data_IF_953996115885
#
_entry.id   IF_953996115885
#
_cell.length_a   1.000
_cell.length_b   1.000
_cell.length_c   1.000
_cell.angle_alpha   90.00
_cell.angle_beta   90.00
_cell.angle_gamma   90.00
#
_symmetry.space_group_name_H-M   'P 1'
#
loop_
_entity.id
_entity.type
_entity.pdbx_description
1 polymer ?
#
# COMPACT_ATOMS: atom_id res chain seq x y z
N UNK A 1 71.35 23.11 -26.19
CA UNK A 1 70.20 22.06 -25.45
C UNK A 1 68.86 22.56 -25.40
N UNK A 2 68.36 21.97 -27.19
CA UNK A 2 68.53 21.23 -27.71
C UNK A 2 68.50 19.72 -26.92
N UNK A 3 67.54 18.71 -27.51
CA UNK A 3 66.81 18.08 -28.57
C UNK A 3 65.38 17.67 -28.51
N UNK A 4 64.44 16.96 -28.82
CA UNK A 4 64.06 17.26 -30.58
C UNK A 4 62.67 16.60 -30.58
N UNK A 5 61.80 16.42 -31.40
CA UNK A 5 60.76 17.34 -32.10
C UNK A 5 59.73 17.02 -32.29
N UNK A 6 59.00 17.75 -33.48
CA UNK A 6 58.15 18.01 -33.89
C UNK A 6 57.36 16.27 -34.31
N UNK A 7 56.18 16.02 -34.90
CA UNK A 7 55.36 16.81 -35.61
C UNK A 7 53.77 16.56 -35.56
N UNK A 8 52.83 17.23 -36.22
CA UNK A 8 52.28 17.45 -37.30
C UNK A 8 51.70 16.29 -38.47
N UNK A 9 50.89 16.27 -39.36
CA UNK A 9 49.60 16.96 -39.11
C UNK A 9 48.05 16.25 -40.00
N UNK A 10 47.23 16.98 -40.45
CA UNK A 10 46.06 16.76 -41.39
C UNK A 10 45.56 15.71 -41.55
N UNK A 11 44.47 15.68 -41.73
CA UNK A 11 42.85 15.97 -42.57
C UNK A 11 43.34 15.30 -43.98
N UNK A 12 42.39 14.65 -44.32
CA UNK A 12 40.95 14.95 -45.71
C UNK A 12 40.01 13.78 -45.99
N UNK A 13 39.03 13.87 -46.24
CA UNK A 13 38.21 13.56 -47.35
C UNK A 13 37.91 12.48 -48.17
N UNK A 14 36.99 11.38 -48.41
CA UNK A 14 36.86 11.36 -49.27
C UNK A 14 35.53 10.19 -49.23
N UNK A 15 34.59 10.49 -50.25
CA UNK A 15 33.35 9.68 -50.56
C UNK A 15 33.63 8.45 -51.34
N UNK A 16 33.27 7.53 -51.65
CA UNK A 16 32.69 6.81 -52.99
C UNK A 16 32.26 5.53 -53.03
N UNK A 17 31.39 5.15 -53.86
CA UNK A 17 30.43 3.59 -53.92
C UNK A 17 31.01 2.80 -54.85
N UNK A 18 31.44 1.49 -54.85
CA UNK A 18 30.68 0.56 -55.74
C UNK A 18 29.98 -0.41 -55.55
N UNK A 19 29.07 -0.87 -56.23
CA UNK A 19 28.56 -2.52 -57.61
C UNK A 19 29.36 -3.63 -56.98
N UNK A 20 28.32 -4.43 -56.61
CA UNK A 20 28.21 -6.07 -57.38
C UNK A 20 27.29 -6.84 -57.24
N UNK A 21 26.13 -7.47 -57.62
CA UNK A 21 26.27 -8.55 -58.38
C UNK A 21 26.22 -9.84 -57.73
N UNK A 22 25.54 -10.74 -57.50
CA UNK A 22 24.49 -10.90 -58.57
C UNK A 22 23.70 -12.72 -57.93
N UNK A 23 22.88 -12.89 -59.08
CA UNK A 23 21.96 -14.20 -58.46
C UNK A 23 20.93 -14.42 -57.34
N UNK A 24 20.23 -15.45 -57.50
CA UNK A 24 19.91 -16.10 -58.85
C UNK A 24 18.15 -17.04 -58.18
N UNK A 25 17.22 -16.80 -58.60
CA UNK A 25 16.44 -18.17 -59.27
C UNK A 25 14.79 -18.08 -59.70
N UNK A 26 14.39 -18.73 -60.31
CA UNK A 26 13.21 -18.52 -60.81
C UNK A 26 12.03 -19.41 -60.98
N UNK A 27 10.75 -19.66 -60.27
CA UNK A 27 9.61 -20.08 -60.14
C UNK A 27 8.55 -19.15 -59.96
N UNK A 28 7.36 -18.82 -61.18
CA UNK A 28 6.83 -20.36 -61.58
C UNK A 28 6.01 -20.93 -61.25
N UNK A 29 4.36 -20.67 -61.07
CA UNK A 29 3.87 -20.23 -62.09
C UNK A 29 2.35 -20.65 -61.75
N UNK A 30 1.11 -19.75 -61.93
CA UNK A 30 -0.16 -20.28 -61.66
C UNK A 30 -0.68 -19.65 -60.21
N UNK A 31 -1.89 -18.74 -60.03
CA UNK A 31 -2.99 -18.18 -61.18
C UNK A 31 -4.04 -18.79 -61.02
N UNK A 32 -4.88 -17.36 -60.35
CA UNK A 32 -6.39 -17.81 -60.72
C UNK A 32 -6.83 -16.67 -61.15
N UNK A 33 -7.64 -16.68 -62.25
CA UNK A 33 -8.43 -15.60 -62.33
C UNK A 33 -10.39 -15.05 -61.81
N UNK A 34 -10.60 -14.13 -62.56
CA UNK A 34 -11.85 -13.82 -62.26
C UNK A 34 -12.57 -12.93 -61.34
N UNK A 35 -12.98 -11.79 -61.49
CA UNK A 35 -13.42 -11.03 -62.55
C UNK A 35 -13.42 -9.76 -62.05
N UNK A 36 -12.72 -8.69 -63.43
CA UNK A 36 -13.00 -7.20 -62.88
C UNK A 36 -14.52 -6.55 -63.68
N UNK A 37 -14.56 -5.48 -62.67
CA UNK A 37 -16.08 -5.05 -63.73
C UNK A 37 -15.82 -3.66 -63.48
N UNK A 38 -15.03 -2.89 -64.96
CA UNK A 38 -14.91 -1.21 -64.72
C UNK A 38 -16.56 -1.87 -66.40
N UNK A 39 -17.02 -0.47 -66.55
CA UNK A 39 -16.31 1.42 -65.81
C UNK A 39 -17.70 1.86 -66.92
N UNK A 40 -17.58 3.22 -66.09
CA UNK A 40 -17.85 4.32 -67.13
C UNK A 40 -18.22 5.77 -66.14
N UNK A 41 -17.36 6.61 -65.99
CA UNK A 41 -16.94 7.37 -67.56
C UNK A 41 -18.19 8.22 -67.50
N UNK A 42 -18.08 9.86 -67.73
CA UNK A 42 -16.77 10.37 -67.39
C UNK A 42 -17.33 11.87 -68.23
N UNK A 43 -17.20 13.28 -66.81
CA UNK A 43 -16.48 13.24 -65.56
C UNK A 43 -17.25 14.39 -64.82
N UNK A 44 -17.41 15.15 -64.58
CA UNK A 44 -16.39 16.58 -64.39
C UNK A 44 -16.55 17.95 -63.72
N UNK A 45 -15.45 18.21 -62.73
CA UNK A 45 -15.39 19.60 -61.77
C UNK A 45 -13.99 19.80 -61.76
N UNK A 46 -13.54 20.88 -60.89
CA UNK A 46 -12.77 21.97 -61.33
C UNK A 46 -11.77 20.76 -60.32
N UNK A 47 -10.36 21.39 -60.54
CA UNK A 47 -8.77 21.62 -59.78
C UNK A 47 -8.76 22.13 -58.91
N UNK A 48 -8.68 22.19 -57.51
CA UNK A 48 -7.53 22.84 -56.84
C UNK A 48 -6.28 22.01 -56.72
N UNK A 49 -5.31 22.63 -56.45
CA UNK A 49 -4.28 21.76 -56.31
C UNK A 49 -3.76 21.72 -54.74
N UNK A 50 -4.16 20.27 -54.54
CA UNK A 50 -3.12 19.75 -53.30
C UNK A 50 -3.26 18.01 -53.27
N UNK A 51 -2.66 17.36 -54.47
CA UNK A 51 -2.57 16.11 -54.44
C UNK A 51 -1.30 15.62 -53.35
N UNK A 52 -2.28 15.47 -51.99
CA UNK A 52 -1.26 14.83 -51.10
C UNK A 52 -0.65 13.35 -51.11
N UNK A 53 0.45 13.03 -50.69
CA UNK A 53 1.28 11.63 -51.19
C UNK A 53 0.73 10.88 -49.92
N UNK A 54 0.04 9.34 -50.07
CA UNK A 54 0.17 8.61 -49.15
C UNK A 54 1.42 8.44 -48.10
N UNK A 55 1.07 8.99 -46.77
CA UNK A 55 2.39 8.66 -45.66
C UNK A 55 2.55 7.97 -45.45
N UNK A 56 1.86 6.50 -46.05
CA UNK A 56 2.47 5.34 -45.65
C UNK A 56 3.39 4.62 -46.53
N UNK A 57 2.93 4.82 -47.57
CA UNK A 57 3.83 3.93 -48.87
C UNK A 57 4.51 4.96 -49.84
N UNK A 58 4.41 6.66 -49.48
CA UNK A 58 4.88 7.76 -50.04
C UNK A 58 4.74 7.15 -51.98
N UNK A 59 4.37 6.16 -52.84
CA UNK A 59 4.47 5.91 -54.02
C UNK A 59 3.55 6.41 -55.25
N UNK A 60 2.54 7.03 -54.25
CA UNK A 60 0.86 7.02 -54.76
C UNK A 60 0.16 8.62 -54.03
N UNK A 61 -0.65 8.97 -54.50
CA UNK A 61 -1.81 9.76 -54.10
C UNK A 61 -2.80 9.45 -52.98
N UNK A 62 -2.74 9.81 -51.86
CA UNK A 62 -3.68 9.42 -50.90
C UNK A 62 -5.48 9.67 -51.22
N UNK A 63 -5.71 8.65 -51.08
CA UNK A 63 -7.52 8.31 -51.54
C UNK A 63 -8.18 8.76 -50.43
N UNK A 64 -7.78 8.54 -48.97
CA UNK A 64 -8.53 7.98 -48.19
C UNK A 64 -7.70 8.81 -46.86
N UNK A 65 -8.78 8.69 -45.95
CA UNK A 65 -7.67 9.21 -44.43
C UNK A 65 -8.68 8.34 -43.66
N UNK A 66 -7.96 8.07 -42.67
CA UNK A 66 -7.99 7.52 -41.36
C UNK A 66 -8.92 8.20 -40.31
N UNK A 67 -9.74 7.62 -39.87
CA UNK A 67 -10.85 8.56 -39.12
C UNK A 67 -10.79 8.87 -37.58
N UNK A 68 -9.34 7.52 -37.21
CA UNK A 68 -8.68 7.52 -36.24
C UNK A 68 -7.58 9.06 -35.35
N UNK A 69 -6.94 8.70 -36.67
CA UNK A 69 -5.55 9.49 -36.52
C UNK A 69 -5.13 10.23 -37.72
N UNK A 70 -6.03 10.76 -38.26
CA UNK A 70 -6.06 11.59 -39.67
C UNK A 70 -5.03 11.57 -40.68
N UNK A 71 -4.37 10.24 -40.62
CA UNK A 71 -3.49 10.01 -41.45
C UNK A 71 -4.11 9.52 -42.91
N UNK A 72 -3.66 10.31 -44.22
CA UNK A 72 -4.24 9.98 -45.45
C UNK A 72 -3.44 8.96 -46.44
N UNK A 73 -4.00 8.05 -46.79
CA UNK A 73 -3.24 6.74 -47.07
C UNK A 73 -3.70 6.58 -48.62
N UNK A 74 -3.37 5.91 -49.56
CA UNK A 74 -3.77 5.49 -50.80
C UNK A 74 -4.87 4.12 -51.13
N UNK A 75 -4.78 2.98 -50.06
CA UNK A 75 -5.37 1.78 -50.22
C UNK A 75 -5.29 1.06 -49.00
N UNK A 76 -6.09 -0.26 -48.99
CA UNK A 76 -6.86 -1.04 -47.59
C UNK A 76 -5.63 -1.35 -47.32
N UNK A 77 -4.45 -1.80 -47.78
CA UNK A 77 -3.15 -2.35 -47.79
C UNK A 77 -2.42 -1.33 -46.66
N UNK A 78 -2.17 0.15 -47.05
CA UNK A 78 -2.11 1.07 -46.51
C UNK A 78 -2.63 1.18 -45.74
N UNK A 79 -4.03 1.27 -45.50
CA UNK A 79 -5.02 1.35 -44.19
C UNK A 79 -4.55 -0.16 -43.46
N UNK A 80 -4.34 -1.16 -43.38
CA UNK A 80 -3.81 -2.18 -42.94
C UNK A 80 -2.45 -1.85 -41.84
N UNK A 81 -1.35 -1.28 -43.13
CA UNK A 81 -0.16 -1.04 -42.73
C UNK A 81 0.23 0.20 -41.94
N UNK A 82 -0.74 1.38 -41.39
CA UNK A 82 -0.39 2.74 -41.25
C UNK A 82 -0.33 3.11 -39.35
N UNK A 83 -1.03 2.05 -38.91
CA UNK A 83 -0.69 2.02 -37.40
C UNK A 83 -1.78 0.71 -36.73
N UNK A 84 -0.62 -0.24 -36.03
CA UNK A 84 -1.87 -1.28 -35.51
C UNK A 84 -2.91 -1.00 -34.32
N UNK A 85 -2.49 0.10 -33.46
CA UNK A 85 -3.58 0.05 -32.43
C UNK A 85 -4.71 0.98 -33.24
N UNK A 86 -4.90 1.77 -34.34
CA UNK A 86 -5.87 2.78 -35.26
C UNK A 86 -6.95 1.16 -36.13
N UNK A 87 -6.13 -0.01 -36.29
CA UNK A 87 -6.64 -1.12 -36.77
C UNK A 87 -7.02 -2.44 -36.26
N UNK A 88 -6.40 -2.32 -34.87
CA UNK A 88 -6.91 -3.48 -33.93
C UNK A 88 -8.38 -2.64 -33.46
N UNK A 89 -8.13 -1.26 -32.73
CA UNK A 89 -9.92 -0.43 -32.41
C UNK A 89 -10.75 -0.84 -33.35
N UNK A 90 -10.51 -0.03 -34.66
CA UNK A 90 -11.45 -0.60 -35.27
C UNK A 90 -12.15 -1.80 -35.81
N UNK A 91 -11.08 -2.88 -35.73
CA UNK A 91 -11.87 -4.68 -35.92
C UNK A 91 -11.99 -5.12 -35.23
N UNK A 92 -11.65 -4.69 -33.76
CA UNK A 92 -12.31 -4.68 -31.86
C UNK A 92 -13.68 -4.44 -31.93
N UNK A 93 -14.39 -3.27 -32.15
CA UNK A 93 -15.21 -2.29 -32.44
C UNK A 93 -15.96 -3.11 -33.43
N UNK A 94 -15.58 -3.16 -34.62
CA UNK A 94 -16.90 -3.93 -35.43
C UNK A 94 -17.12 -5.14 -34.68
N UNK A 95 -16.07 -5.95 -34.57
CA UNK A 95 -16.15 -7.35 -33.70
C UNK A 95 -17.49 -7.12 -32.95
N UNK A 96 -17.02 -6.36 -31.72
CA UNK A 96 -18.17 -5.72 -30.57
C UNK A 96 -19.15 -5.46 -30.99
N UNK A 97 -19.87 -4.63 -32.42
CA UNK A 97 -20.48 -4.20 -32.68
C UNK A 97 -21.29 -5.79 -32.86
N UNK A 98 -20.93 -6.46 -33.65
CA UNK A 98 -21.24 -7.74 -34.26
C UNK A 98 -21.78 -8.94 -33.18
N UNK A 99 -20.92 -8.91 -32.22
CA UNK A 99 -21.55 -9.67 -31.13
C UNK A 99 -22.52 -8.78 -30.36
N UNK A 100 -22.61 -7.57 -29.87
CA UNK A 100 -24.07 -7.15 -29.56
C UNK A 100 -24.90 -7.17 -30.06
N UNK A 101 -24.95 -7.22 -31.27
CA UNK A 101 -26.19 -7.57 -32.39
C UNK A 101 -26.61 -9.18 -32.30
N UNK A 102 -25.70 -9.71 -31.70
CA UNK A 102 -25.75 -11.22 -31.97
C UNK A 102 -25.99 -11.52 -30.39
N UNK A 103 -27.10 -11.25 -29.98
CA UNK A 103 -28.15 -10.90 -28.43
C UNK A 103 -28.44 -12.83 -28.64
N UNK A 104 -27.48 -13.47 -27.65
CA UNK A 104 -28.21 -14.51 -27.35
C UNK A 104 -29.97 -14.96 -27.01
N UNK A 105 -30.13 -15.77 -27.70
CA UNK A 105 -32.06 -15.60 -27.10
C UNK A 105 -31.76 -16.52 -25.55
N UNK A 106 -32.69 -16.10 -25.31
CA UNK A 106 -33.21 -16.31 -23.49
C UNK A 106 -33.70 -18.22 -23.47
N UNK A 107 -33.51 -18.85 -24.42
CA UNK A 107 -33.18 -20.35 -24.35
C UNK A 107 -32.14 -20.65 -24.32
N UNK A 108 -31.38 -20.77 -25.67
CA UNK A 108 -29.86 -20.68 -25.47
C UNK A 108 -28.82 -19.95 -23.85
N UNK A 109 -29.90 -18.89 -23.00
CA UNK A 109 -29.11 -18.75 -21.80
C UNK A 109 -29.26 -19.87 -21.03
N UNK A 110 -30.67 -20.39 -20.74
CA UNK A 110 -31.36 -21.20 -20.45
C UNK A 110 -30.25 -22.38 -20.03
N UNK A 111 -30.24 -23.19 -21.90
CA UNK A 111 -29.66 -24.22 -21.98
C UNK A 111 -27.79 -24.39 -21.42
N UNK A 112 -27.34 -23.29 -21.25
CA UNK A 112 -25.71 -22.80 -20.81
C UNK A 112 -26.09 -22.92 -19.32
N UNK A 113 -27.25 -22.12 -19.07
CA UNK A 113 -27.05 -22.37 -16.62
C UNK A 113 -27.57 -23.97 -16.63
N UNK A 114 -28.43 -24.73 -17.72
CA UNK A 114 -28.72 -26.03 -17.21
C UNK A 114 -27.42 -26.94 -17.45
N UNK A 115 -26.66 -26.74 -18.64
CA UNK A 115 -25.33 -26.95 -18.32
C UNK A 115 -23.92 -27.10 -17.41
N UNK A 116 -24.13 -25.72 -17.16
CA UNK A 116 -23.26 -25.28 -16.06
C UNK A 116 -23.68 -26.13 -14.81
N UNK A 117 -25.37 -26.51 -14.59
CA UNK A 117 -26.04 -26.97 -13.21
C UNK A 117 -25.46 -28.56 -13.08
N UNK A 118 -25.50 -28.99 -14.42
CA UNK A 118 -25.06 -30.57 -14.91
C UNK A 118 -23.51 -30.78 -14.38
N UNK A 119 -22.57 -29.88 -14.64
CA UNK A 119 -21.55 -30.01 -14.64
C UNK A 119 -21.22 -30.43 -12.89
N UNK A 120 -21.67 -29.00 -12.50
CA UNK A 120 -21.75 -29.16 -10.39
C UNK A 120 -22.64 -30.06 -9.82
N UNK A 121 -23.28 -31.18 -10.94
CA UNK A 121 -23.89 -31.97 -10.49
C UNK A 121 -23.47 -33.66 -10.72
N UNK A 122 -22.37 -33.39 -11.40
CA UNK A 122 -21.80 -34.86 -12.37
C UNK A 122 -20.44 -34.66 -11.89
N UNK A 123 -19.85 -33.96 -11.12
CA UNK A 123 -18.63 -33.55 -10.82
C UNK A 123 -18.43 -33.71 -8.71
N UNK A 124 -19.45 -34.24 -8.57
CA UNK A 124 -19.87 -34.71 -6.94
C UNK A 124 -19.65 -36.27 -7.05
N UNK A 125 -18.55 -37.10 -6.49
CA UNK A 125 -17.74 -38.91 -6.56
C UNK A 125 -18.56 -39.10 -5.69
N UNK A 126 -20.12 -39.93 -6.20
CA UNK A 126 -21.16 -40.90 -5.63
C UNK A 126 -20.42 -42.03 -4.88
N UNK A 127 -19.21 -42.86 -4.02
CA UNK A 127 -18.79 -43.84 -3.59
C UNK A 127 -19.79 -43.93 -2.38
N UNK A 128 -20.36 -45.51 -1.76
CA UNK A 128 -20.87 -45.86 -1.09
C UNK A 128 -20.31 -46.10 0.19
N UNK A 129 -21.26 -46.11 0.88
CA UNK A 129 -21.89 -46.86 2.58
C UNK A 129 -20.77 -47.06 3.47
N UNK A 130 -21.57 -46.24 4.78
CA UNK A 130 -21.09 -47.18 6.12
C UNK A 130 -19.80 -47.34 6.50
N UNK A 131 -19.59 -45.66 7.66
CA UNK A 131 -19.40 -45.80 8.83
C UNK A 131 -19.53 -44.38 10.06
N UNK A 132 -19.96 -44.82 10.57
CA UNK A 132 -20.39 -43.81 12.04
C UNK A 132 -21.18 -42.12 11.68
N UNK A 133 -21.98 -41.95 12.61
CA UNK A 133 -22.11 -40.62 12.95
C UNK A 133 -21.29 -39.31 13.15
N UNK A 134 -21.04 -38.67 12.66
CA UNK A 134 -21.13 -36.94 12.85
C UNK A 134 -21.32 -36.19 11.77
N UNK A 135 -22.31 -35.62 11.71
CA UNK A 135 -23.33 -34.65 10.88
C UNK A 135 -23.08 -33.46 10.57
N UNK A 136 -21.59 -33.27 10.47
CA UNK A 136 -20.98 -31.94 10.25
C UNK A 136 -21.02 -31.06 8.91
N UNK A 137 -21.57 -31.43 8.02
CA UNK A 137 -21.44 -31.22 6.44
C UNK A 137 -22.53 -29.74 6.41
N UNK A 138 -21.59 -28.68 7.41
CA UNK A 138 -22.19 -27.02 7.77
C UNK A 138 -22.11 -26.74 6.78
N UNK A 139 -23.02 -26.54 5.92
CA UNK A 139 -23.17 -26.06 4.52
C UNK A 139 -22.73 -24.68 4.15
N UNK A 140 -21.71 -24.07 4.36
CA UNK A 140 -21.63 -22.51 3.80
C UNK A 140 -22.07 -21.71 3.04
N UNK A 141 -22.93 -21.72 2.72
CA UNK A 141 -24.17 -20.78 1.94
C UNK A 141 -24.44 -20.17 3.17
N UNK A 142 -23.99 -19.01 2.92
CA UNK A 142 -24.97 -17.81 3.99
C UNK A 142 -25.68 -17.36 3.62
N UNK A 143 -26.76 -17.09 4.62
CA UNK A 143 -28.03 -17.00 4.30
C UNK A 143 -28.66 -15.89 3.50
N UNK A 144 -29.71 -15.95 2.87
CA UNK A 144 -30.07 -15.19 1.22
C UNK A 144 -30.71 -14.06 1.89
N UNK A 145 -30.91 -13.66 2.79
CA UNK A 145 -30.96 -12.34 3.22
C UNK A 145 -29.43 -11.97 3.27
N UNK A 146 -28.67 -12.16 3.66
CA UNK A 146 -27.09 -11.73 3.96
C UNK A 146 -27.06 -11.49 2.35
N UNK A 147 -26.93 -12.42 1.34
CA UNK A 147 -26.84 -12.13 -0.05
C UNK A 147 -27.37 -11.50 -1.16
N UNK A 148 -28.98 -11.15 -0.27
CA UNK A 148 -29.79 -10.08 -1.16
C UNK A 148 -29.20 -8.69 -0.42
N UNK A 149 -28.57 -8.58 1.13
CA UNK A 149 -28.15 -7.71 1.17
C UNK A 149 -26.81 -7.24 0.90
N UNK A 150 -25.91 -8.10 0.18
CA UNK A 150 -24.74 -7.90 -0.60
C UNK A 150 -24.71 -7.53 -1.70
N UNK A 151 -26.00 -7.96 -2.57
CA UNK A 151 -26.25 -7.64 -3.96
C UNK A 151 -26.89 -6.52 -4.04
N UNK A 152 -27.55 -5.82 -3.16
CA UNK A 152 -27.95 -4.69 -3.18
C UNK A 152 -26.72 -3.52 -2.58
N UNK A 153 -26.09 -3.86 -2.24
CA UNK A 153 -24.61 -2.63 -2.27
C UNK A 153 -24.58 -2.76 -0.67
N UNK A 154 -25.62 -2.67 0.30
CA UNK A 154 -25.55 -2.60 1.40
C UNK A 154 -24.72 -2.74 2.22
N UNK A 155 -23.49 -2.32 3.47
CA UNK A 155 -22.85 -2.77 4.12
C UNK A 155 -23.62 -4.22 4.86
N UNK A 156 -22.48 -5.58 5.45
CA UNK A 156 -22.96 -6.26 6.19
C UNK A 156 -22.03 -5.71 7.59
N UNK A 157 -22.83 -6.09 8.89
CA UNK A 157 -21.88 -6.06 9.87
C UNK A 157 -22.36 -7.56 11.09
N UNK A 158 -21.12 -7.16 12.18
CA UNK A 158 -21.67 -8.90 12.88
C UNK A 158 -23.13 -8.65 13.70
N UNK A 159 -23.26 -7.84 13.81
CA UNK A 159 -25.09 -7.86 14.34
C UNK A 159 -25.93 -8.16 13.01
N UNK A 160 -25.76 -8.14 11.47
CA UNK A 160 -26.54 -9.17 11.12
C UNK A 160 -26.56 -10.71 10.73
N UNK A 161 -24.93 -11.17 11.02
CA UNK A 161 -24.91 -12.27 11.05
C UNK A 161 -26.03 -13.28 11.83
N UNK A 162 -26.17 -14.38 11.57
CA UNK A 162 -27.10 -15.69 12.94
C UNK A 162 -25.98 -16.52 13.47
N UNK A 163 -25.79 -16.85 14.70
CA UNK A 163 -24.98 -17.13 15.70
C UNK A 163 -23.75 -18.18 15.49
N UNK A 164 -24.21 -19.22 14.08
CA UNK A 164 -23.56 -20.13 13.49
C UNK A 164 -22.61 -19.68 12.42
N UNK A 165 -23.21 -18.68 11.59
CA UNK A 165 -22.35 -17.93 10.80
C UNK A 165 -20.85 -16.78 11.18
N UNK A 166 -21.64 -16.39 12.39
CA UNK A 166 -20.59 -15.92 13.32
C UNK A 166 -19.72 -17.07 14.29
N UNK A 167 -20.10 -17.66 14.59
CA UNK A 167 -18.93 -18.95 14.91
C UNK A 167 -17.98 -19.61 13.85
N UNK A 168 -18.51 -19.89 12.42
CA UNK A 168 -18.19 -20.03 11.33
C UNK A 168 -16.90 -18.86 10.71
N UNK A 169 -17.33 -17.85 11.25
CA UNK A 169 -16.94 -16.79 10.80
C UNK A 169 -15.52 -16.68 11.69
N UNK A 170 -15.71 -16.88 13.21
CA UNK A 170 -14.41 -17.03 14.40
C UNK A 170 -13.67 -17.99 14.38
N UNK A 171 -14.18 -19.41 13.30
CA UNK A 171 -13.35 -20.84 13.42
C UNK A 171 -12.48 -20.12 12.24
N UNK A 172 -12.58 -19.18 11.21
CA UNK A 172 -12.07 -18.93 9.65
C UNK A 172 -10.95 -17.70 10.60
N UNK A 173 -11.35 -16.77 11.37
CA UNK A 173 -10.49 -15.60 11.71
C UNK A 173 -9.21 -16.55 12.77
N UNK A 174 -9.98 -17.56 13.26
CA UNK A 174 -8.71 -18.66 14.45
C UNK A 174 -7.87 -19.61 13.81
N UNK A 175 -8.59 -20.24 12.44
CA UNK A 175 -7.25 -20.66 11.57
C UNK A 175 -6.57 -19.98 10.89
N UNK A 176 -6.39 -18.60 10.38
CA UNK A 176 -5.95 -17.97 10.30
C UNK A 176 -5.93 -17.84 8.76
N UNK A 177 -7.84 -18.44 8.21
CA UNK A 177 -7.81 -18.67 6.68
C UNK A 177 -7.62 -17.33 5.53
N UNK A 178 -9.03 -16.47 6.52
CA UNK A 178 -8.71 -15.56 6.02
C UNK A 178 -7.70 -14.51 6.17
N UNK A 179 -6.74 -14.64 6.65
CA UNK A 179 -5.42 -13.95 6.38
C UNK A 179 -4.90 -13.54 5.46
N UNK A 180 -5.25 -14.40 4.33
CA UNK A 180 -4.69 -14.57 2.99
C UNK A 180 -5.23 -13.41 1.90
N UNK A 181 -6.96 -13.07 2.46
CA UNK A 181 -7.53 -11.94 1.61
C UNK A 181 -7.22 -10.36 2.32
N UNK A 182 -7.07 -10.31 3.85
CA UNK A 182 -6.32 -8.71 4.13
C UNK A 182 -4.76 -8.49 3.71
N UNK A 183 -4.60 -7.67 2.38
CA UNK A 183 -3.53 -6.94 2.24
C UNK A 183 -3.03 -6.34 3.58
N UNK A 184 -1.69 -7.01 4.12
CA UNK A 184 -1.10 -6.10 4.66
C UNK A 184 -0.81 -5.06 4.45
N UNK A 185 -0.75 -3.67 5.84
CA UNK A 185 -0.46 -2.48 5.04
C UNK A 185 0.73 -2.00 5.46
N UNK A 186 1.59 -1.26 4.25
CA UNK A 186 3.00 -1.44 4.26
C UNK A 186 3.16 0.33 4.89
N UNK A 187 3.72 0.76 6.26
CA UNK A 187 3.75 1.67 6.68
C UNK A 187 4.25 3.07 6.50
N UNK A 188 3.90 3.96 6.25
CA UNK A 188 3.92 5.07 5.36
C UNK A 188 5.15 5.50 5.56
N UNK A 189 6.05 5.17 7.09
CA UNK A 189 7.70 5.84 7.06
C UNK A 189 8.43 4.69 6.32
N UNK A 190 8.44 3.77 5.96
CA UNK A 190 9.01 3.00 4.80
C UNK A 190 9.31 3.67 3.67
N UNK A 191 7.56 4.49 2.80
CA UNK A 191 7.61 4.66 1.64
C UNK A 191 8.82 6.14 1.31
N UNK A 192 9.10 6.11 0.37
CA UNK A 192 9.91 7.28 -0.43
C UNK A 192 9.46 8.76 -0.34
N UNK A 193 8.26 8.66 -0.16
CA UNK A 193 7.14 9.97 0.24
C UNK A 193 7.51 10.54 1.55
N UNK A 194 8.12 10.02 2.00
CA UNK A 194 8.00 9.96 3.76
C UNK A 194 9.58 10.58 4.19
N UNK A 195 10.62 10.56 2.93
CA UNK A 195 12.22 11.14 2.51
C UNK A 195 12.17 12.22 2.23
N UNK A 196 10.87 12.97 1.33
CA UNK A 196 10.41 14.23 0.85
C UNK A 196 9.48 14.73 0.92
N UNK A 197 9.26 14.62 2.60
CA UNK A 197 8.32 16.01 3.26
C UNK A 197 8.78 17.36 3.44
N UNK A 198 8.52 18.33 3.09
CA UNK A 198 8.90 19.22 3.34
C UNK A 198 7.54 20.54 3.55
N UNK A 199 7.93 21.49 4.70
CA UNK A 199 7.23 22.30 5.46
C UNK A 199 8.28 23.73 4.94
N UNK A 200 6.68 24.41 4.87
CA UNK A 200 7.13 25.95 4.79
C UNK A 200 7.68 26.71 6.12
N UNK A 201 8.63 27.57 6.55
CA UNK A 201 9.16 28.25 7.29
C UNK A 201 8.26 28.51 8.55
N UNK A 202 6.62 28.53 8.00
CA UNK A 202 6.05 28.39 8.92
C UNK A 202 5.35 27.31 9.57
N UNK A 203 5.76 26.36 9.37
CA UNK A 203 5.43 24.95 9.71
C UNK A 203 4.16 24.49 9.21
N UNK A 204 3.77 24.57 7.70
CA UNK A 204 2.80 24.25 7.38
C UNK A 204 3.09 23.35 5.94
N UNK A 205 2.26 22.17 5.56
CA UNK A 205 2.68 21.86 4.71
C UNK A 205 2.85 21.86 3.20
N UNK A 206 3.89 21.85 2.81
CA UNK A 206 4.17 22.35 1.18
C UNK A 206 3.62 21.29 0.47
N UNK A 207 3.00 21.47 -0.56
CA UNK A 207 2.69 20.81 -1.47
C UNK A 207 3.51 20.00 -2.75
N UNK A 208 3.57 18.90 -2.62
CA UNK A 208 4.59 18.41 -3.77
C UNK A 208 4.50 18.44 -5.31
N UNK A 209 4.86 18.85 -6.23
CA UNK A 209 4.75 19.03 -7.47
C UNK A 209 4.03 17.51 -7.81
N UNK A 210 2.75 17.68 -8.49
CA UNK A 210 2.14 16.79 -8.95
C UNK A 210 3.47 16.16 -9.82
N UNK A 211 3.53 14.42 -9.98
CA UNK A 211 3.93 13.68 -10.68
C UNK A 211 3.49 14.41 -12.32
N UNK A 212 4.06 14.55 -13.25
CA UNK A 212 3.15 14.60 -14.46
C UNK A 212 2.71 13.51 -14.86
N UNK A 213 1.82 12.85 -14.83
CA UNK A 213 1.46 11.76 -15.74
C UNK A 213 2.00 11.40 -17.21
N UNK A 214 2.54 10.42 -17.82
CA UNK A 214 2.74 9.98 -18.62
C UNK A 214 1.48 9.44 -19.18
N UNK A 215 0.36 10.61 -19.87
CA UNK A 215 -1.23 10.13 -20.35
C UNK A 215 -1.32 9.31 -21.37
N UNK A 216 -0.36 8.08 -20.72
CA UNK A 216 -0.44 6.30 -21.21
C UNK A 216 -0.70 5.50 -20.41
N UNK A 217 -1.58 5.51 -19.38
CA UNK A 217 -2.14 4.70 -18.44
C UNK A 217 -3.49 4.95 -18.68
N UNK A 218 -4.00 3.69 -19.03
CA UNK A 218 -5.97 3.62 -19.05
C UNK A 218 -6.37 3.89 -17.93
N UNK A 219 -7.41 4.53 -17.74
CA UNK A 219 -8.23 4.43 -16.23
C UNK A 219 -8.71 2.94 -16.10
N UNK A 220 -8.79 1.97 -15.59
CA UNK A 220 -9.60 0.66 -15.52
C UNK A 220 -9.59 1.14 -13.93
N UNK A 221 -11.26 0.97 -14.42
CA UNK A 221 -12.18 1.49 -13.09
C UNK A 221 -12.54 0.03 -12.32
N UNK A 222 -11.47 -0.54 -11.83
CA UNK A 222 -12.47 -1.67 -10.95
C UNK A 222 -11.15 -1.74 -9.78
N UNK A 223 -11.30 -0.64 -9.03
CA UNK A 223 -10.76 -1.05 -7.30
C UNK A 223 -11.84 -0.35 -6.62
N UNK A 224 -12.34 -0.87 -5.47
CA UNK A 224 -13.39 -0.38 -4.18
C UNK A 224 -12.98 0.27 -3.64
N UNK A 225 -13.62 1.35 -2.90
CA UNK A 225 -13.21 1.98 -2.11
C UNK A 225 -12.50 1.90 -0.94
N UNK A 226 -11.21 1.32 -0.72
CA UNK A 226 -10.17 0.70 0.71
C UNK A 226 -8.90 1.22 -0.17
N UNK A 227 -8.47 2.55 -0.49
CA UNK A 227 -7.04 2.56 -1.02
C UNK A 227 -6.06 4.02 -0.62
N UNK A 228 -6.20 4.27 0.85
CA UNK A 228 -5.77 5.83 0.95
C UNK A 228 -4.99 5.85 2.10
N UNK A 229 -4.41 4.80 2.91
CA UNK A 229 -3.62 4.44 4.01
C UNK A 229 -2.08 4.49 4.52
N UNK A 230 -1.78 3.90 3.04
CA UNK A 230 0.05 4.00 3.21
C UNK A 230 0.30 5.16 2.39
N UNK A 231 -0.52 6.21 2.57
CA UNK A 231 0.34 7.40 2.21
C UNK A 231 0.33 8.23 3.10
N UNK A 232 1.51 9.20 3.11
CA UNK A 232 2.18 10.24 3.88
C UNK A 232 0.92 11.27 4.65
N UNK A 233 0.68 10.76 6.19
CA UNK A 233 -0.83 11.35 6.52
C UNK A 233 -0.06 13.04 6.63
N UNK A 234 -1.64 13.60 5.77
CA UNK A 234 -1.47 14.97 6.06
C UNK A 234 -1.04 15.97 7.21
N UNK A 235 0.20 16.76 7.01
CA UNK A 235 0.75 17.73 7.96
C UNK A 235 0.11 18.47 8.72
N UNK A 236 0.53 19.59 8.79
CA UNK A 236 -0.46 20.60 9.94
C UNK A 236 -0.96 21.70 8.67
N UNK A 237 -1.99 21.75 8.94
CA UNK A 237 -2.67 22.57 8.03
C UNK A 237 -2.94 23.83 8.70
N UNK A 238 -2.54 24.24 9.62
CA UNK A 238 -2.53 26.18 10.37
C UNK A 238 -1.29 26.07 10.59
N UNK A 239 -0.09 27.26 10.51
CA UNK A 239 0.82 27.13 11.08
C UNK A 239 1.56 26.93 12.50
N UNK A 240 2.39 26.39 12.78
CA UNK A 240 3.12 26.35 13.69
C UNK A 240 3.24 26.95 15.08
N UNK A 241 2.66 26.57 16.38
CA UNK A 241 3.57 28.34 17.31
C UNK A 241 4.50 28.03 17.81
N UNK A 242 5.72 29.10 17.66
CA UNK A 242 6.99 28.89 18.50
C UNK A 242 6.75 28.60 20.07
N UNK A 243 6.97 27.73 20.50
CA UNK A 243 7.00 26.99 21.50
C UNK A 243 6.97 28.56 22.64
N UNK A 244 7.10 29.00 23.28
CA UNK A 244 7.32 30.32 24.01
C UNK A 244 5.90 31.43 23.41
N UNK A 245 5.47 31.03 22.78
CA UNK A 245 3.82 31.61 22.85
C UNK A 245 2.74 30.44 22.96
N UNK A 246 3.01 29.42 23.88
CA UNK A 246 2.17 28.05 24.19
C UNK A 246 2.60 27.73 25.56
N UNK A 247 4.26 28.28 26.02
CA UNK A 247 4.59 28.43 27.79
C UNK A 247 5.40 29.52 28.17
N UNK A 248 4.89 29.59 29.16
CA UNK A 248 6.15 30.64 29.91
C UNK A 248 6.92 30.36 30.33
N UNK A 249 7.18 28.78 31.03
CA UNK A 249 8.69 27.93 30.88
C UNK A 249 9.22 27.22 30.20
N UNK A 250 10.48 27.50 30.66
CA UNK A 250 11.28 26.61 29.88
C UNK A 250 10.39 25.15 29.40
N UNK A 251 10.79 24.38 27.98
CA UNK A 251 10.17 22.74 28.38
C UNK A 251 11.20 22.07 28.74
N UNK A 252 10.57 21.06 29.36
CA UNK A 252 12.04 20.01 29.98
C UNK A 252 12.44 19.41 29.30
N UNK A 253 13.77 19.03 29.46
CA UNK A 253 15.15 18.16 28.95
C UNK A 253 14.35 16.84 28.60
N UNK A 254 13.26 16.55 29.39
CA UNK A 254 12.45 15.23 29.29
C UNK A 254 12.09 14.92 27.72
N UNK A 255 11.45 15.94 26.97
CA UNK A 255 10.56 15.83 26.13
C UNK A 255 11.01 14.64 24.87
N UNK A 256 12.06 14.52 24.68
CA UNK A 256 12.89 13.96 23.74
C UNK A 256 12.73 12.21 24.14
N UNK A 257 12.54 12.11 25.12
CA UNK A 257 12.09 10.50 26.27
C UNK A 257 10.58 10.44 26.02
N UNK A 258 9.59 11.50 26.35
CA UNK A 258 8.29 11.73 26.37
C UNK A 258 8.06 11.25 25.15
N UNK A 259 9.06 12.01 23.96
CA UNK A 259 8.45 11.51 22.70
C UNK A 259 8.68 10.34 22.05
N UNK A 260 9.11 9.36 22.66
CA UNK A 260 9.72 7.87 22.15
C UNK A 260 8.45 7.18 22.52
N UNK A 261 7.99 7.27 23.72
CA UNK A 261 6.71 6.27 24.53
C UNK A 261 5.72 7.00 23.47
N UNK A 262 5.42 8.90 23.34
CA UNK A 262 4.09 8.84 22.42
C UNK A 262 4.56 8.31 21.10
N UNK A 263 5.73 8.56 20.25
CA UNK A 263 5.41 7.69 19.07
C UNK A 263 5.87 6.10 19.03
N UNK A 264 6.11 5.64 19.95
CA UNK A 264 5.58 3.58 20.27
C UNK A 264 4.37 3.74 20.42
N UNK A 265 3.47 4.18 21.29
CA UNK A 265 1.79 3.91 20.64
C UNK A 265 1.30 4.36 19.60
N UNK A 266 2.01 5.38 19.12
CA UNK A 266 1.17 5.26 17.60
C UNK A 266 1.62 4.64 16.69
N UNK A 267 3.27 4.11 16.51
CA UNK A 267 3.35 2.92 15.75
C UNK A 267 2.43 1.42 15.72
N UNK A 268 2.37 1.38 17.35
CA UNK A 268 1.66 0.21 17.66
C UNK A 268 0.25 0.61 16.89
N UNK A 269 -0.54 1.48 17.54
CA UNK A 269 -1.60 2.02 17.29
C UNK A 269 -1.90 1.18 15.63
N UNK A 270 -1.49 2.24 14.89
CA UNK A 270 -1.22 2.00 13.74
C UNK A 270 -1.18 0.48 12.50
N UNK A 271 -0.13 -0.32 13.54
CA UNK A 271 -0.10 -1.61 13.67
C UNK A 271 -1.25 -2.35 13.85
N UNK A 272 -2.08 -1.87 15.03
CA UNK A 272 -3.28 -3.13 15.37
C UNK A 272 -3.88 -2.79 14.08
N UNK A 273 -4.51 -1.72 13.61
CA UNK A 273 -5.84 -1.27 13.03
C UNK A 273 -5.30 -1.60 11.20
N UNK A 274 -4.06 -2.01 11.33
CA UNK A 274 -3.81 -1.96 9.25
C UNK A 274 -3.81 -0.78 8.58
N UNK A 275 -3.08 0.27 9.46
CA UNK A 275 -3.09 1.80 8.96
C UNK A 275 -4.28 2.47 9.11
N UNK A 276 -5.72 1.72 9.07
CA UNK A 276 -7.15 2.17 9.31
C UNK A 276 -7.48 2.86 10.64
N UNK A 277 -6.76 3.44 11.56
CA UNK A 277 -7.24 3.74 13.28
C UNK A 277 -8.75 4.32 12.46
N UNK A 278 -9.57 4.32 11.49
CA UNK A 278 -10.84 5.06 11.44
C UNK A 278 -11.71 4.35 11.88
N UNK A 279 -11.69 3.44 11.64
CA UNK A 279 -12.25 2.19 11.49
C UNK A 279 -13.02 1.82 13.09
N UNK A 280 -12.56 1.75 14.27
CA UNK A 280 -13.14 2.56 15.13
C UNK A 280 -12.13 3.55 16.30
N UNK A 281 -12.14 4.96 15.58
CA UNK A 281 -11.01 5.79 16.34
C UNK A 281 -10.97 5.82 17.47
N UNK A 282 -12.16 5.22 18.56
CA UNK A 282 -12.68 5.82 20.30
C UNK A 282 -11.87 4.39 20.91
N UNK A 283 -11.57 2.93 20.06
CA UNK A 283 -11.19 2.28 20.65
C UNK A 283 -9.35 2.61 20.28
N UNK A 284 -9.40 2.80 19.19
CA UNK A 284 -7.49 3.00 19.02
C UNK A 284 -6.82 4.47 19.32
N UNK A 285 -7.69 5.52 20.08
CA UNK A 285 -7.33 6.57 21.30
C UNK A 285 -7.50 5.45 22.37
N UNK A 286 -8.08 4.74 22.69
CA UNK A 286 -8.02 4.06 24.09
C UNK A 286 -6.79 3.24 24.01
N UNK A 287 -6.41 3.03 22.87
CA UNK A 287 -5.35 2.07 22.39
C UNK A 287 -3.81 3.07 22.95
N UNK A 288 -4.08 3.94 22.04
CA UNK A 288 -2.62 4.79 22.56
C UNK A 288 -2.59 5.01 24.09
N UNK A 289 -3.98 5.24 24.71
CA UNK A 289 -4.09 5.45 26.29
C UNK A 289 -3.62 4.55 27.01
N UNK A 290 -3.34 3.16 26.23
CA UNK A 290 -3.39 2.49 27.37
C UNK A 290 -1.51 1.80 27.21
N UNK A 291 -0.90 2.31 26.51
CA UNK A 291 0.46 2.04 26.13
C UNK A 291 1.43 3.36 26.65
N UNK A 292 0.89 4.46 25.86
CA UNK A 292 1.83 5.62 26.40
C UNK A 292 1.64 5.97 28.02
N UNK A 293 2.66 5.57 28.80
CA UNK A 293 2.68 6.27 30.10
C UNK A 293 2.50 7.67 30.45
N UNK A 294 3.25 8.42 29.27
CA UNK A 294 2.68 9.85 29.20
C UNK A 294 1.32 10.53 28.77
N UNK A 295 1.27 9.59 28.31
CA UNK A 295 -0.26 10.33 27.77
C UNK A 295 -1.65 9.66 28.24
N UNK A 296 -1.70 8.56 28.91
CA UNK A 296 -2.26 7.73 29.57
C UNK A 296 -2.11 8.03 30.52
N UNK A 297 -1.21 7.91 31.86
CA UNK A 297 -0.68 8.01 33.25
C UNK A 297 -0.07 9.26 33.47
N UNK A 298 0.20 9.75 32.43
CA UNK A 298 0.61 11.09 33.04
C UNK A 298 2.61 11.45 33.81
N UNK A 299 2.69 9.96 33.58
CA UNK A 299 4.32 9.55 34.02
C UNK A 299 5.49 10.46 33.12
N UNK A 300 6.51 10.69 33.84
CA UNK A 300 7.13 11.58 33.03
C UNK A 300 8.17 10.66 33.06
N UNK A 301 8.94 9.51 32.28
CA UNK A 301 10.08 8.71 32.06
C UNK A 301 11.18 9.96 32.08
N UNK A 302 11.85 9.28 33.04
CA UNK A 302 13.36 9.90 32.99
C UNK A 302 14.81 9.47 31.86
N UNK A 303 14.51 8.50 31.42
CA UNK A 303 15.22 7.80 30.39
C UNK A 303 14.12 6.59 28.68
N UNK A 304 15.21 6.71 28.21
CA UNK A 304 15.14 6.21 26.75
C UNK A 304 14.40 4.31 27.24
N UNK A 305 15.43 4.02 28.16
CA UNK A 305 15.08 2.71 28.74
C UNK A 305 13.84 2.51 29.56
N UNK A 306 13.18 3.46 30.38
CA UNK A 306 12.36 3.30 31.19
C UNK A 306 10.93 3.69 30.36
N UNK A 307 10.85 4.54 29.29
CA UNK A 307 9.88 4.17 28.22
C UNK A 307 9.55 3.81 27.44
N UNK A 308 10.90 2.44 26.73
CA UNK A 308 10.48 1.98 26.44
C UNK A 308 9.93 0.75 27.03
N UNK A 309 10.53 -0.07 28.12
CA UNK A 309 10.36 -0.63 28.93
C UNK A 309 8.80 -0.96 29.44
N UNK A 310 8.12 0.85 29.53
CA UNK A 310 6.98 0.61 30.17
C UNK A 310 5.58 0.40 28.73
N UNK A 311 6.50 0.69 27.48
CA UNK A 311 5.63 0.28 26.28
C UNK A 311 5.65 -1.16 25.99
N UNK A 312 7.42 -1.39 26.28
CA UNK A 312 7.52 -3.17 25.90
C UNK A 312 6.25 -3.70 26.93
N UNK A 313 6.21 -3.37 27.87
CA UNK A 313 5.49 -4.11 28.77
C UNK A 313 3.71 -4.16 28.35
N UNK A 314 3.71 -2.83 28.40
CA UNK A 314 2.21 -3.15 27.97
C UNK A 314 1.77 -3.89 26.36
N UNK A 315 2.65 -4.21 25.50
CA UNK A 315 2.93 -4.75 24.74
C UNK A 315 2.63 -6.16 24.70
N UNK A 316 3.47 -6.42 25.80
CA UNK A 316 3.57 -8.16 26.49
C UNK A 316 2.15 -8.31 27.15
N UNK A 317 1.08 -7.70 27.73
CA UNK A 317 0.33 -7.59 28.14
C UNK A 317 -0.76 -8.25 27.84
N UNK A 318 -1.47 -8.99 28.42
CA UNK A 318 -2.89 -10.42 28.01
C UNK A 318 -3.85 -8.97 27.19
N UNK A 319 -3.81 -7.96 27.06
CA UNK A 319 -4.57 -7.26 25.85
C UNK A 319 -4.40 -6.91 24.90
N UNK A 320 -3.25 -6.98 24.74
CA UNK A 320 -2.35 -7.34 23.39
C UNK A 320 -1.77 -8.47 22.68
N UNK A 321 -2.00 -9.84 23.62
CA UNK A 321 -1.29 -11.09 23.55
C UNK A 321 -1.64 -11.58 22.09
N UNK A 322 -2.46 -10.96 21.43
CA UNK A 322 -2.82 -11.11 19.43
C UNK A 322 -1.98 -10.41 19.15
N UNK A 323 -1.00 -9.66 19.37
CA UNK A 323 -0.69 -8.57 18.55
C UNK A 323 1.13 -9.13 18.23
N UNK A 324 1.12 -10.55 18.80
CA UNK A 324 2.76 -11.29 18.66
C UNK A 324 3.30 -10.87 19.78
N UNK A 325 3.37 -10.17 20.42
CA UNK A 325 3.87 -9.75 22.05
C UNK A 325 5.40 -9.52 21.63
N UNK A 326 6.17 -9.44 22.37
CA UNK A 326 7.75 -9.22 22.13
C UNK A 326 8.07 -9.06 20.87
N UNK A 327 8.11 -9.61 20.54
CA UNK A 327 9.15 -9.71 19.37
C UNK A 327 8.07 -8.66 18.19
N UNK A 328 6.84 -8.34 17.96
CA UNK A 328 6.28 -7.29 17.48
C UNK A 328 6.68 -5.79 18.55
N UNK A 329 6.68 -5.62 19.37
CA UNK A 329 7.26 -4.49 20.25
C UNK A 329 8.76 -4.18 20.31
N UNK A 330 9.46 -5.45 20.04
CA UNK A 330 10.80 -4.89 19.51
C UNK A 330 11.02 -4.61 18.05
N UNK A 331 10.22 -5.05 17.28
CA UNK A 331 10.10 -4.77 16.00
C UNK A 331 9.47 -3.03 15.58
N UNK A 332 8.17 -2.87 16.65
CA UNK A 332 7.93 -1.08 16.77
C UNK A 332 8.98 -0.18 17.38
N UNK A 333 10.25 -0.73 17.74
CA UNK A 333 11.19 0.14 18.12
C UNK A 333 11.93 0.62 16.73
N UNK A 334 12.18 -0.54 15.97
CA UNK A 334 12.58 0.35 14.81
C UNK A 334 11.64 0.90 13.41
N UNK A 335 10.62 0.98 13.54
CA UNK A 335 9.65 1.81 13.20
C UNK A 335 9.74 3.54 13.98
N UNK A 336 10.22 3.32 15.41
CA UNK A 336 10.38 4.78 16.38
C UNK A 336 11.99 4.93 15.54
N UNK A 337 12.49 4.28 15.36
CA UNK A 337 13.89 4.65 14.80
C UNK A 337 13.75 5.15 13.04
N UNK A 338 13.12 4.82 12.53
CA UNK A 338 12.77 4.68 10.98
C UNK A 338 12.35 6.21 10.90
N UNK A 339 11.24 6.74 11.83
CA UNK A 339 10.47 7.84 12.26
C UNK A 339 12.00 9.05 12.54
N UNK A 340 12.40 8.37 13.55
CA UNK A 340 13.63 9.60 14.10
C UNK A 340 14.53 10.03 12.87
N UNK A 341 14.97 8.82 11.96
CA UNK A 341 15.58 9.24 10.71
C UNK A 341 15.32 9.75 9.57
N UNK A 342 14.18 9.62 9.78
CA UNK A 342 13.13 10.67 8.77
C UNK A 342 13.19 12.18 9.28
N UNK A 343 13.39 12.46 10.62
CA UNK A 343 14.04 13.92 11.31
C UNK A 343 12.15 14.40 11.71
N UNK A 344 12.67 15.76 11.91
CA UNK A 344 11.54 16.13 12.23
C UNK A 344 10.41 16.56 11.07
N UNK A 345 10.13 17.11 10.26
CA UNK A 345 8.73 16.90 9.10
C UNK A 345 8.04 15.14 9.33
N UNK A 346 8.72 14.58 9.06
CA UNK A 346 7.99 12.95 9.62
C UNK A 346 7.27 12.62 11.07
N UNK A 347 7.96 13.29 12.01
CA UNK A 347 7.57 13.44 13.59
C UNK A 347 6.74 14.24 13.62
N UNK A 348 6.43 15.35 12.76
CA UNK A 348 5.03 16.01 12.78
C UNK A 348 4.04 15.75 11.94
N UNK A 349 4.38 15.38 10.96
CA UNK A 349 3.19 13.89 10.59
C UNK A 349 2.85 13.19 11.02
N UNK A 350 3.24 12.42 11.85
CA UNK A 350 3.18 11.32 12.83
C UNK A 350 2.20 11.97 14.09
N UNK A 351 2.51 12.91 14.54
CA UNK A 351 2.04 13.82 15.71
C UNK A 351 0.42 14.40 15.10
N UNK A 352 0.62 14.90 14.08
CA UNK A 352 -0.91 15.24 13.36
C UNK A 352 -1.31 14.54 13.00
N UNK A 353 -1.24 13.19 12.70
CA UNK A 353 -2.38 11.72 12.33
C UNK A 353 -2.71 11.55 13.73
N UNK A 354 -1.91 11.12 14.72
CA UNK A 354 -1.80 11.11 16.25
C UNK A 354 -2.56 12.19 16.76
N UNK A 355 -2.76 13.58 16.43
CA UNK A 355 -3.73 14.55 17.09
C UNK A 355 -5.23 13.86 16.76
N UNK A 356 -5.53 13.68 14.99
CA UNK A 356 -6.20 13.61 14.28
C UNK A 356 -7.28 12.73 14.94
N UNK A 357 -6.17 11.28 15.34
CA UNK A 357 -6.91 10.11 16.15
C UNK A 357 -7.62 10.29 17.26
N UNK A 358 -6.56 10.82 17.97
CA UNK A 358 -7.62 11.57 19.52
C UNK A 358 -8.45 12.28 19.43
N UNK A 359 -8.01 13.22 18.41
CA UNK A 359 -9.78 14.23 18.03
C UNK A 359 -11.50 13.10 17.60
N UNK A 360 -10.78 12.13 16.99
CA UNK A 360 -11.89 11.27 16.22
C UNK A 360 -12.47 10.57 17.59
N UNK A 361 -11.85 9.65 18.07
CA UNK A 361 -12.26 9.55 19.49
C UNK A 361 -12.91 9.80 20.49
N UNK A 362 -12.51 11.41 20.42
CA UNK A 362 -13.30 12.11 21.38
C UNK A 362 -14.46 13.29 20.36
N UNK A 363 -15.02 12.62 19.70
CA UNK A 363 -15.99 12.98 18.61
C UNK A 363 -17.05 11.61 18.44
N UNK A 364 -16.27 10.49 18.30
CA UNK A 364 -17.21 9.16 17.93
C UNK A 364 -17.47 9.05 19.41
N UNK A 365 -16.73 9.21 20.67
CA UNK A 365 -17.44 8.74 21.83
C UNK A 365 -18.69 9.63 22.27
N UNK A 366 -19.17 10.36 21.30
CA UNK A 366 -20.50 11.58 22.10
C UNK A 366 -21.52 10.54 21.54
N UNK A 367 -21.65 9.72 20.47
CA UNK A 367 -22.53 8.86 20.38
C UNK A 367 -23.04 7.50 21.07
N UNK A 368 -21.91 6.94 21.81
CA UNK A 368 -22.29 5.36 22.49
C UNK A 368 -23.02 6.04 23.69
N UNK A 369 -23.69 4.88 24.29
CA UNK A 369 -24.62 5.01 25.58
C UNK A 369 -24.04 4.71 26.75
N UNK A 370 -22.87 5.09 27.03
CA UNK A 370 -21.97 5.41 28.71
C UNK A 370 -22.79 6.52 29.41
N UNK A 371 -22.36 5.24 30.40
CA UNK A 371 -22.93 6.30 32.00
C UNK A 371 -22.37 7.78 31.40
N UNK A 372 -23.19 8.73 31.98
CA UNK A 372 -22.61 10.61 31.91
C UNK A 372 -21.36 10.79 32.48
N UNK A 373 -21.33 10.54 33.66
CA UNK A 373 -19.66 10.66 34.59
C UNK A 373 -18.86 10.47 33.79
N UNK A 374 -18.75 8.97 33.70
CA UNK A 374 -17.16 8.33 33.22
C UNK A 374 -16.91 8.83 31.58
N UNK A 375 -18.54 9.38 30.66
CA UNK A 375 -18.50 10.00 29.27
C UNK A 375 -18.06 11.66 29.77
N UNK A 376 -18.01 11.93 30.56
CA UNK A 376 -17.22 13.02 31.17
C UNK A 376 -16.11 13.16 31.21
N UNK A 377 -15.62 12.23 32.02
CA UNK A 377 -14.10 12.15 32.58
C UNK A 377 -12.87 11.53 31.30
N UNK A 378 -13.94 11.09 30.62
CA UNK A 378 -12.48 10.59 29.51
C UNK A 378 -12.52 11.42 28.45
N UNK A 379 -13.80 12.54 28.40
CA UNK A 379 -14.12 13.36 27.22
C UNK A 379 -12.75 14.55 27.83
N UNK A 380 -12.99 14.62 29.31
CA UNK A 380 -11.69 15.57 29.28
C UNK A 380 -10.35 15.35 29.34
N UNK A 381 -9.92 13.78 29.67
CA UNK A 381 -8.64 13.12 29.40
C UNK A 381 -8.11 13.49 27.84
N UNK A 382 -8.93 12.99 27.13
CA UNK A 382 -8.77 13.01 25.63
C UNK A 382 -8.36 14.50 24.92
N UNK A 383 -9.15 15.12 25.58
CA UNK A 383 -9.01 16.91 25.28
C UNK A 383 -7.45 17.61 26.02
N UNK A 384 -6.95 16.75 27.02
CA UNK A 384 -5.61 17.15 27.73
C UNK A 384 -4.70 16.38 26.78
N UNK A 385 -4.72 15.15 26.48
CA UNK A 385 -4.17 14.29 25.29
C UNK A 385 -3.51 15.19 23.83
N UNK A 386 -5.00 15.59 23.49
CA UNK A 386 -4.81 16.61 22.52
C UNK A 386 -3.93 17.99 22.34
N UNK A 387 -4.39 18.40 23.47
CA UNK A 387 -3.58 19.27 24.14
C UNK A 387 -1.79 19.03 24.25
N UNK A 388 -1.61 18.08 24.18
CA UNK A 388 -0.21 17.40 25.20
C UNK A 388 0.84 17.16 23.57
N UNK A 389 0.12 16.27 22.69
CA UNK A 389 0.35 16.46 21.49
C UNK A 389 0.25 17.52 20.75
N UNK A 390 -0.43 18.46 20.32
CA UNK A 390 -0.10 19.52 19.98
C UNK A 390 1.11 20.99 20.38
N UNK A 391 1.55 20.06 21.78
CA UNK A 391 2.41 20.99 22.32
C UNK A 391 3.89 20.27 22.26
N UNK A 392 3.71 18.83 22.51
CA UNK A 392 4.78 18.23 21.40
C UNK A 392 5.11 18.62 19.90
N UNK A 393 3.89 18.47 19.20
CA UNK A 393 4.28 18.39 17.99
C UNK A 393 4.97 20.35 17.60
N UNK A 394 4.87 21.53 18.31
CA UNK A 394 5.71 22.61 18.17
C UNK A 394 6.84 22.29 18.95
N UNK A 395 7.34 22.01 20.13
CA UNK A 395 8.38 21.51 20.52
C UNK A 395 9.31 20.79 19.03
N UNK A 396 8.65 20.12 18.63
CA UNK A 396 9.69 18.89 17.64
C UNK A 396 9.69 19.49 16.85
N UNK A 397 8.96 20.59 16.11
CA UNK A 397 8.68 21.81 15.14
C UNK A 397 9.96 22.80 15.63
N UNK A 398 10.46 23.02 16.50
CA UNK A 398 11.56 23.98 17.18
C UNK A 398 13.06 23.34 17.71
N UNK A 399 13.07 21.99 17.40
CA UNK A 399 13.92 21.68 17.35
C UNK A 399 14.85 21.53 16.34
N UNK A 400 16.82 21.26 16.44
CA UNK A 400 17.61 21.43 15.21
C UNK A 400 17.19 20.36 14.82
N UNK A 401 17.34 19.86 13.08
CA UNK A 401 17.08 18.43 12.54
C UNK A 401 18.50 17.61 13.01
N UNK A 402 19.13 18.14 13.90
CA UNK A 402 20.33 16.75 13.82
C UNK A 402 20.07 16.36 15.06
N UNK A 403 19.55 16.88 15.82
CA UNK A 403 18.55 16.16 17.54
C UNK A 403 18.29 14.39 17.45
N UNK A 404 17.73 14.44 15.86
CA UNK A 404 16.68 13.46 15.86
C UNK A 404 17.53 12.42 15.50
N UNK A 405 18.94 12.38 15.01
CA UNK A 405 19.80 11.28 14.02
C UNK A 405 20.65 10.99 15.98
N UNK A 406 20.86 12.00 16.54
CA UNK A 406 21.29 11.23 17.62
C UNK A 406 20.35 10.58 18.65
N UNK A 407 19.23 11.39 19.20
CA UNK A 407 18.02 10.31 19.91
C UNK A 407 17.53 8.88 18.84
N UNK A 408 17.84 8.83 17.60
CA UNK A 408 17.92 7.29 16.95
C UNK A 408 18.94 6.94 17.17
N UNK A 409 20.25 6.91 17.80
CA UNK A 409 21.25 6.21 17.57
C UNK A 409 21.22 5.89 19.30
N UNK A 410 20.65 6.63 20.26
CA UNK A 410 19.98 6.26 21.80
C UNK A 410 18.97 5.25 21.67
N UNK A 411 18.38 4.98 20.93
CA UNK A 411 17.21 4.45 20.85
C UNK A 411 17.83 2.92 20.35
N UNK A 412 18.34 2.89 19.20
CA UNK A 412 19.58 1.93 18.72
C UNK A 412 20.21 1.12 19.65
N UNK A 413 20.64 1.89 20.21
CA UNK A 413 21.82 1.32 21.41
C UNK A 413 21.32 0.54 22.31
N UNK A 414 20.07 1.24 23.26
CA UNK A 414 19.27 0.48 24.00
C UNK A 414 17.92 -1.10 23.77
N UNK A 415 17.84 -0.66 21.86
CA UNK A 415 17.38 -1.63 21.76
C UNK A 415 18.46 -2.87 21.73
N UNK A 416 19.44 -2.46 20.98
CA UNK A 416 21.08 -3.56 21.24
C UNK A 416 21.04 -4.37 22.60
N UNK A 417 21.26 -3.42 23.59
CA UNK A 417 21.35 -4.09 25.08
C UNK A 417 20.10 -4.78 25.06
N UNK A 418 18.78 -4.31 25.24
CA UNK A 418 17.69 -5.34 24.92
C UNK A 418 17.93 -6.44 24.28
N UNK A 419 18.12 -6.58 23.18
CA UNK A 419 18.26 -7.74 22.64
C UNK A 419 19.42 -8.42 23.16
N UNK A 420 20.62 -7.94 23.90
CA UNK A 420 21.56 -9.21 24.42
C UNK A 420 21.05 -9.86 25.67
N UNK A 421 20.24 -8.68 26.36
CA UNK A 421 19.75 -9.94 27.62
C UNK A 421 18.61 -10.62 27.00
N UNK A 422 17.88 -10.19 26.54
CA UNK A 422 16.92 -11.93 25.66
C UNK A 422 17.37 -12.73 24.79
N UNK A 423 18.80 -12.31 24.36
CA UNK A 423 19.88 -13.21 23.72
C UNK A 423 20.16 -14.14 25.16
N UNK A 424 21.34 -13.51 25.83
CA UNK A 424 21.53 -14.40 26.88
C UNK A 424 20.60 -15.52 27.66
N UNK A 425 19.25 -15.74 27.30
CA UNK A 425 18.43 -16.75 27.69
C UNK A 425 18.84 -17.95 26.84
N UNK A 426 19.35 -17.77 25.92
CA UNK A 426 19.56 -18.73 25.22
C UNK A 426 21.09 -19.48 25.28
N UNK A 427 21.19 -20.84 25.82
CA UNK A 427 22.52 -21.58 26.12
C UNK A 427 23.32 -21.51 25.45
N UNK A 428 24.50 -20.67 25.35
CA UNK A 428 25.98 -20.78 23.93
C UNK A 428 26.47 -22.28 25.17
N UNK A 429 26.30 -23.82 23.78
CA UNK A 429 26.92 -24.72 24.58
C UNK A 429 28.45 -24.93 24.77
N UNK A 430 29.01 -24.21 26.12
CA UNK A 430 30.10 -24.17 26.50
C UNK A 430 30.64 -25.71 26.48
N UNK A 431 31.78 -25.52 24.95
CA UNK A 431 31.92 -26.55 24.72
C UNK A 431 33.51 -26.79 25.60
N UNK A 432 33.46 -27.19 26.39
CA UNK A 432 34.86 -27.61 27.27
C UNK A 432 34.99 -29.04 27.29
N UNK A 433 35.84 -29.24 26.28
CA UNK A 433 36.52 -31.12 25.79
C UNK A 433 37.67 -30.37 27.12
N UNK A 434 37.87 -30.91 28.92
CA UNK A 434 38.65 -30.62 29.93
C UNK A 434 38.26 -31.69 30.70
N UNK A 435 39.35 -32.43 31.48
CA UNK A 435 39.22 -33.44 31.80
C UNK A 435 39.48 -32.99 33.28
N UNK A 436 38.41 -34.42 34.01
CA UNK A 436 38.17 -35.36 35.53
C UNK A 436 38.57 -34.28 36.34
N UNK A 437 37.57 -33.51 37.25
CA UNK A 437 37.60 -34.22 38.60
C UNK A 437 36.16 -34.47 39.01
N UNK A 438 35.89 -35.40 40.11
CA UNK A 438 34.30 -35.47 40.55
C UNK A 438 34.76 -35.15 42.07
N UNK A 439 34.48 -34.11 43.02
CA UNK A 439 34.04 -33.97 44.32
C UNK A 439 32.79 -33.52 44.58
N UNK A 440 32.11 -34.13 45.09
CA UNK A 440 30.40 -33.61 45.90
C UNK A 440 30.91 -32.56 46.98
N UNK A 441 30.02 -31.90 47.26
CA UNK A 441 30.09 -31.26 48.55
C UNK A 441 28.82 -30.14 48.33
N UNK A 442 27.44 -30.88 49.22
CA UNK A 442 26.55 -30.42 49.71
C UNK A 442 26.80 -29.74 51.30
N UNK A 443 26.25 -28.64 51.47
CA UNK A 443 26.27 -28.21 52.40
C UNK A 443 25.03 -27.26 52.55
N UNK A 444 24.11 -28.03 53.45
CA UNK A 444 23.17 -27.07 54.14
C UNK A 444 22.16 -27.77 54.79
N UNK A 445 21.54 -28.23 55.83
CA UNK A 445 21.05 -29.19 56.31
C UNK A 445 20.35 -28.89 57.79
N UNK A 446 18.73 -28.32 57.66
CA UNK A 446 17.91 -27.60 59.08
C UNK A 446 17.24 -29.01 59.77
N UNK A 447 18.36 -28.80 61.23
CA UNK A 447 18.63 -29.52 61.81
C UNK A 447 16.73 -29.56 62.95
N UNK A 448 16.28 -30.37 63.81
CA UNK A 448 15.76 -30.42 64.36
C UNK A 448 15.58 -30.16 66.04
#
# INVERSE_FOLDING_TARGET
MFDTDMAEENQMVVMKEKDSVAEDTISALMGDTVITKEKSSEAFDALPANKIVCRVCQKQFSQYTCPRCNLRYCSLQCYKGHSLRCTESFMRENVMAELHQTQPDDNSKQKMLDILKRFHSEEEPIEDMDHSDDDDNDDHTLSEEIMQKILSGNQVSLDDLSPEEVQQFQRAVASGELSKLIKPWDPWWFNLSAKTISFSHKGTQLVKPLNQQDDTALPLQDTLEGGQSSEVPPGPESPLLPINKLSSTNPSPLLSVHLIDIIYSYCFTLRLYNGDWKSDAFDAAVVVLSLSSVLGEGVQPESVTEALAHSLKQTCSASYKHAGGLRFGVGLIDDVVTLLHLGRNALVCALCDLQRLIQAGGHEFRSGNLRKLKKSEMKTKLKLVDRKIYFMMCWVYGQPNEAWTSLATLVEMEKGAMAEVYSGGKSKPININGEQESKNKVFIEEVK
#
